data_IF_983694610411
#
_entry.id   IF_983694610411
#
_cell.length_a   1.000
_cell.length_b   1.000
_cell.length_c   1.000
_cell.angle_alpha   90.00
_cell.angle_beta   90.00
_cell.angle_gamma   90.00
#
_symmetry.space_group_name_H-M   'P 1'
#
loop_
_entity.id
_entity.type
_entity.pdbx_description
1 polymer ?
#
# COMPACT_ATOMS: atom_id res chain seq x y z
N UNK A 1 -34.52 -13.83 27.45
CA UNK A 1 -35.81 -15.03 27.67
C UNK A 1 -36.83 -13.69 26.91
N UNK A 2 -36.97 -13.84 25.02
CA UNK A 2 -38.13 -13.86 24.54
C UNK A 2 -39.07 -12.47 25.12
N UNK A 3 -39.82 -11.94 24.04
CA UNK A 3 -40.03 -11.70 22.47
C UNK A 3 -41.67 -10.91 22.70
N UNK A 4 -41.67 -10.04 21.73
CA UNK A 4 -42.23 -10.02 20.61
C UNK A 4 -42.73 -8.54 20.24
N UNK A 5 -42.11 -7.77 19.30
CA UNK A 5 -42.75 -7.89 17.96
C UNK A 5 -43.94 -7.23 17.65
N UNK A 6 -44.11 -5.85 17.17
CA UNK A 6 -45.27 -5.59 16.48
C UNK A 6 -44.53 -4.70 14.89
N UNK A 7 -44.80 -5.37 13.98
CA UNK A 7 -44.50 -4.60 12.99
C UNK A 7 -46.06 -4.38 12.18
N UNK A 8 -46.00 -3.10 11.51
CA UNK A 8 -47.13 -2.25 10.57
C UNK A 8 -46.39 -2.33 9.42
N UNK A 9 -47.22 -3.07 8.25
CA UNK A 9 -46.88 -3.50 6.79
C UNK A 9 -47.97 -2.35 6.14
N UNK A 10 -47.93 -0.92 5.58
CA UNK A 10 -48.38 -0.39 4.64
C UNK A 10 -49.16 -1.21 3.54
N UNK A 11 -50.26 -1.43 2.89
CA UNK A 11 -51.25 -1.82 2.21
C UNK A 11 -51.28 -1.00 0.78
N UNK A 12 -51.19 -1.61 -0.06
CA UNK A 12 -51.09 -1.18 -1.44
C UNK A 12 -53.02 -1.04 -1.95
N UNK A 13 -53.77 -0.15 -2.56
CA UNK A 13 -54.58 -0.31 -3.19
C UNK A 13 -54.68 -0.77 -4.72
N UNK A 14 -54.97 -1.83 -5.02
CA UNK A 14 -55.34 -2.17 -6.69
C UNK A 14 -57.05 -2.03 -6.96
N UNK A 15 -57.34 -1.18 -7.68
CA UNK A 15 -58.91 -1.12 -8.69
C UNK A 15 -58.50 -0.11 -9.93
N UNK A 16 -59.21 -0.62 -11.56
CA UNK A 16 -59.46 -1.62 -11.73
C UNK A 16 -60.07 -1.28 -13.04
N UNK A 17 -60.07 -2.26 -13.64
CA UNK A 17 -61.04 -3.10 -15.53
C UNK A 17 -61.62 -1.63 -16.20
N UNK A 18 -61.41 -1.52 -17.73
CA UNK A 18 -61.48 -2.32 -18.89
C UNK A 18 -61.86 -1.63 -19.81
N UNK A 19 -61.97 -1.96 -20.98
CA UNK A 19 -61.63 -2.89 -21.97
C UNK A 19 -61.69 -2.75 -23.84
N UNK A 20 -61.23 -3.68 -24.52
CA UNK A 20 -61.58 -3.54 -25.87
C UNK A 20 -61.14 -2.77 -26.78
N UNK A 21 -60.74 -3.28 -28.11
CA UNK A 21 -61.47 -3.16 -29.66
C UNK A 21 -60.02 -3.20 -30.69
N UNK A 22 -59.96 -4.37 -31.14
CA UNK A 22 -59.30 -4.49 -32.44
C UNK A 22 -60.17 -3.49 -33.68
N UNK A 23 -59.51 -3.11 -35.08
CA UNK A 23 -59.54 -3.41 -36.26
C UNK A 23 -58.81 -2.75 -37.36
N UNK A 24 -57.79 -4.09 -37.89
CA UNK A 24 -57.81 -3.88 -39.74
C UNK A 24 -56.75 -2.89 -40.43
N UNK A 25 -56.08 -3.29 -40.65
CA UNK A 25 -56.05 -3.94 -42.32
C UNK A 25 -55.28 -2.19 -43.36
N UNK A 26 -54.63 -3.43 -44.38
CA UNK A 26 -54.21 -2.54 -45.81
C UNK A 26 -53.06 -1.81 -45.42
N UNK A 27 -51.93 -2.22 -46.17
CA UNK A 27 -51.33 -2.49 -47.72
C UNK A 27 -50.81 -1.11 -48.53
N UNK A 28 -49.54 -1.54 -49.00
CA UNK A 28 -49.21 -0.77 -50.22
C UNK A 28 -47.90 0.28 -49.65
N UNK A 29 -46.56 -0.10 -49.97
CA UNK A 29 -46.17 0.99 -51.09
C UNK A 29 -45.40 1.89 -50.19
N UNK A 30 -44.33 1.71 -51.29
CA UNK A 30 -43.00 2.90 -51.50
C UNK A 30 -42.36 3.75 -50.65
N UNK A 31 -41.01 3.63 -50.98
CA UNK A 31 -39.59 4.34 -50.32
C UNK A 31 -39.96 6.06 -50.44
N UNK A 32 -40.01 6.60 -49.51
CA UNK A 32 -39.19 7.90 -49.94
C UNK A 32 -38.63 8.49 -47.98
N UNK A 33 -37.87 9.03 -48.14
CA UNK A 33 -36.57 9.55 -47.30
C UNK A 33 -36.95 11.05 -46.60
N UNK A 34 -37.66 11.08 -45.16
CA UNK A 34 -36.81 12.51 -44.64
C UNK A 34 -37.72 12.88 -43.22
N UNK A 35 -36.78 13.23 -42.40
CA UNK A 35 -36.99 14.00 -41.40
C UNK A 35 -37.95 13.99 -40.01
N UNK A 36 -37.40 14.53 -38.83
CA UNK A 36 -38.13 14.58 -37.67
C UNK A 36 -37.51 13.44 -36.72
N UNK A 37 -37.63 13.89 -35.26
CA UNK A 37 -37.44 15.10 -34.15
C UNK A 37 -36.08 14.96 -33.56
N UNK A 38 -35.35 16.03 -33.59
CA UNK A 38 -34.83 16.73 -32.35
C UNK A 38 -35.50 17.60 -31.65
N UNK A 39 -36.44 17.09 -30.24
CA UNK A 39 -36.54 18.51 -29.54
C UNK A 39 -37.28 17.86 -27.92
N UNK A 40 -37.63 16.33 -27.72
CA UNK A 40 -37.88 16.10 -26.78
C UNK A 40 -36.96 15.75 -25.34
N UNK A 41 -35.92 15.67 -25.70
CA UNK A 41 -34.62 15.26 -24.79
C UNK A 41 -34.46 16.33 -23.85
N UNK A 42 -34.23 17.96 -24.16
CA UNK A 42 -33.19 18.84 -23.70
C UNK A 42 -34.23 19.43 -22.25
N UNK A 43 -35.35 19.46 -22.16
CA UNK A 43 -36.06 19.86 -20.86
C UNK A 43 -35.87 18.73 -19.55
N UNK A 44 -35.67 17.50 -19.63
CA UNK A 44 -35.11 16.27 -19.03
C UNK A 44 -34.04 16.65 -18.31
N UNK A 45 -32.68 17.23 -19.03
CA UNK A 45 -31.29 17.91 -18.34
C UNK A 45 -31.45 19.23 -17.53
N UNK A 46 -32.74 19.95 -18.16
CA UNK A 46 -32.87 21.47 -17.76
C UNK A 46 -33.23 21.40 -16.07
N UNK A 47 -33.92 20.42 -16.04
CA UNK A 47 -34.52 20.28 -14.86
C UNK A 47 -33.75 19.50 -13.58
N UNK A 48 -32.65 18.32 -13.97
CA UNK A 48 -31.64 18.10 -13.25
C UNK A 48 -30.90 18.80 -12.89
N UNK A 49 -30.72 19.95 -13.83
CA UNK A 49 -29.54 21.22 -13.54
C UNK A 49 -30.02 21.80 -12.36
N UNK A 50 -31.23 22.08 -11.93
CA UNK A 50 -31.66 23.05 -10.73
C UNK A 50 -31.70 22.48 -9.54
N UNK A 51 -31.69 21.47 -9.02
CA UNK A 51 -31.91 20.59 -7.70
C UNK A 51 -30.18 19.99 -7.50
N UNK A 52 -29.33 20.28 -7.57
CA UNK A 52 -28.27 19.88 -6.96
C UNK A 52 -27.24 21.18 -6.38
N UNK A 53 -27.14 21.38 -5.03
CA UNK A 53 -26.32 21.98 -4.36
C UNK A 53 -25.00 22.19 -4.42
N UNK A 54 -24.56 23.30 -4.56
CA UNK A 54 -23.25 23.49 -5.06
C UNK A 54 -22.11 22.61 -5.12
N UNK A 55 -21.82 21.96 -3.94
CA UNK A 55 -20.52 21.43 -3.09
C UNK A 55 -20.56 20.17 -4.06
N UNK A 56 -21.45 19.36 -4.28
CA UNK A 56 -21.34 17.94 -5.27
C UNK A 56 -21.19 17.74 -6.96
N UNK A 57 -21.57 19.21 -7.64
CA UNK A 57 -21.88 19.32 -8.89
C UNK A 57 -20.15 19.51 -9.40
N UNK A 58 -19.10 19.60 -9.03
CA UNK A 58 -17.75 19.92 -9.38
C UNK A 58 -16.82 18.28 -10.28
N UNK A 59 -17.36 17.46 -10.16
CA UNK A 59 -17.05 16.06 -10.81
C UNK A 59 -18.01 15.92 -11.67
N UNK A 60 -19.26 15.88 -11.59
CA UNK A 60 -20.38 15.79 -12.77
C UNK A 60 -20.61 17.13 -13.87
N UNK A 61 -20.63 18.36 -13.92
CA UNK A 61 -19.69 19.07 -14.68
C UNK A 61 -18.75 18.85 -15.96
N UNK A 62 -17.50 18.68 -15.00
CA UNK A 62 -16.51 18.11 -15.78
C UNK A 62 -16.78 16.64 -16.61
N UNK A 63 -17.38 15.84 -16.22
CA UNK A 63 -18.15 14.48 -17.25
C UNK A 63 -18.72 15.38 -18.24
N UNK A 64 -19.85 15.96 -18.22
CA UNK A 64 -20.88 16.70 -19.15
C UNK A 64 -20.00 17.54 -20.12
N UNK A 65 -19.19 18.43 -19.59
CA UNK A 65 -18.26 19.36 -19.93
C UNK A 65 -17.53 18.51 -21.41
N UNK A 66 -17.21 17.33 -21.36
CA UNK A 66 -16.33 16.49 -21.80
C UNK A 66 -17.00 15.62 -22.59
N UNK A 67 -18.27 15.45 -22.70
CA UNK A 67 -18.97 14.34 -23.39
C UNK A 67 -19.95 15.33 -24.36
N UNK A 68 -19.88 16.72 -24.54
CA UNK A 68 -20.36 17.39 -25.30
C UNK A 68 -19.93 17.34 -27.09
N UNK A 69 -18.43 16.69 -27.19
CA UNK A 69 -17.86 16.84 -28.44
C UNK A 69 -18.06 15.42 -29.08
N UNK A 70 -18.05 14.20 -28.75
CA UNK A 70 -17.87 13.03 -29.22
C UNK A 70 -19.22 12.67 -29.44
N UNK A 71 -19.94 11.71 -29.98
CA UNK A 71 -20.98 10.45 -30.30
C UNK A 71 -22.55 11.61 -31.37
N UNK A 72 -21.63 11.47 -32.70
CA UNK A 72 -22.49 11.03 -33.85
C UNK A 72 -22.94 10.10 -33.91
N UNK A 73 -23.58 8.75 -33.33
CA UNK A 73 -23.81 7.62 -33.74
C UNK A 73 -24.18 6.20 -32.40
N UNK A 74 -25.10 5.89 -32.38
CA UNK A 74 -25.33 4.60 -31.78
C UNK A 74 -26.20 4.52 -30.28
N UNK A 75 -27.78 4.75 -30.41
CA UNK A 75 -28.24 4.64 -29.43
C UNK A 75 -28.47 3.19 -28.58
N UNK A 76 -27.05 3.56 -27.54
CA UNK A 76 -27.51 2.74 -26.48
C UNK A 76 -26.81 3.65 -25.54
N UNK A 77 -27.53 4.37 -24.35
CA UNK A 77 -26.56 5.42 -23.53
C UNK A 77 -26.62 4.36 -22.33
N UNK A 78 -25.24 4.31 -21.96
CA UNK A 78 -25.05 3.84 -21.15
C UNK A 78 -25.57 3.88 -19.63
N UNK A 79 -26.36 2.63 -19.30
CA UNK A 79 -26.58 3.21 -18.02
C UNK A 79 -26.13 3.95 -16.65
N UNK A 80 -26.20 4.79 -16.47
CA UNK A 80 -25.34 5.56 -14.94
C UNK A 80 -24.91 4.65 -14.42
N UNK A 81 -23.75 4.53 -14.35
CA UNK A 81 -22.70 3.77 -13.41
C UNK A 81 -22.90 4.46 -11.99
N UNK A 82 -23.27 3.60 -11.28
CA UNK A 82 -23.40 4.65 -9.95
C UNK A 82 -22.38 4.50 -9.08
N UNK A 83 -21.60 4.96 -8.77
CA UNK A 83 -20.08 5.57 -8.11
C UNK A 83 -20.49 4.91 -7.11
N UNK A 84 -19.56 3.69 -6.13
CA UNK A 84 -19.85 2.94 -5.37
C UNK A 84 -19.97 4.17 -4.32
N UNK A 85 -20.08 3.76 -3.39
CA UNK A 85 -20.01 4.10 -2.26
C UNK A 85 -18.36 5.36 -1.84
N UNK A 86 -18.38 6.62 -1.36
CA UNK A 86 -17.34 7.42 -1.85
C UNK A 86 -16.47 7.18 -0.34
N UNK A 87 -14.93 7.51 -0.64
CA UNK A 87 -14.24 6.87 0.44
C UNK A 87 -14.86 7.49 1.86
N UNK A 88 -14.67 6.95 2.80
CA UNK A 88 -15.79 7.40 4.39
C UNK A 88 -14.50 8.42 4.42
N UNK A 89 -13.31 9.10 4.51
CA UNK A 89 -12.61 9.82 4.67
C UNK A 89 -12.17 10.04 6.18
N UNK A 90 -12.72 8.94 6.80
CA UNK A 90 -12.90 8.59 8.30
C UNK A 90 -14.00 7.81 8.83
N UNK A 91 -14.24 8.01 10.17
CA UNK A 91 -14.88 6.97 11.01
C UNK A 91 -14.20 6.22 11.65
N UNK A 92 -15.34 5.47 12.95
CA UNK A 92 -14.13 4.87 13.72
C UNK A 92 -13.64 3.56 13.28
N UNK A 93 -13.86 2.97 11.67
CA UNK A 93 -13.45 1.55 10.79
C UNK A 93 -12.39 1.91 10.51
N UNK A 94 -12.12 3.28 9.72
CA UNK A 94 -10.99 3.82 8.92
C UNK A 94 -9.93 4.14 9.86
N UNK A 95 -10.16 4.56 11.04
CA UNK A 95 -9.09 4.81 11.82
C UNK A 95 -8.69 3.21 12.36
N UNK A 96 -9.66 2.47 12.80
CA UNK A 96 -9.12 1.30 13.41
C UNK A 96 -8.17 0.28 12.39
N UNK A 97 -8.73 1.03 11.11
CA UNK A 97 -7.88 -0.08 9.87
C UNK A 97 -6.53 0.92 9.53
N UNK A 98 -6.27 2.05 9.47
CA UNK A 98 -5.27 2.95 9.59
C UNK A 98 -4.35 2.23 11.26
N UNK A 99 -4.56 2.14 11.81
CA UNK A 99 -4.11 1.43 13.62
C UNK A 99 -3.78 -0.30 12.53
N UNK A 100 -4.51 -0.73 12.08
CA UNK A 100 -3.86 -2.15 11.58
C UNK A 100 -2.71 -2.36 10.72
N UNK A 101 -2.73 -1.09 9.56
CA UNK A 101 -1.75 -1.11 8.73
C UNK A 101 -0.53 -0.16 9.28
N UNK A 102 -1.03 0.61 10.94
CA UNK A 102 0.53 0.92 10.83
C UNK A 102 0.93 -0.12 12.13
N UNK A 103 0.33 -1.02 12.98
CA UNK A 103 0.74 -2.31 13.08
C UNK A 103 1.28 -3.32 12.28
N UNK A 104 1.00 -3.32 11.08
CA UNK A 104 1.69 -4.36 10.08
C UNK A 104 2.85 -3.47 9.57
N UNK A 105 3.03 -2.54 9.06
CA UNK A 105 4.42 -1.51 8.40
C UNK A 105 5.21 -1.45 9.13
N UNK A 106 4.85 -1.42 11.20
CA UNK A 106 5.55 -1.26 12.47
C UNK A 106 6.10 -2.77 12.49
N UNK A 107 5.45 -3.96 12.32
CA UNK A 107 6.03 -5.17 13.36
C UNK A 107 7.32 -5.34 11.74
N UNK A 108 6.62 -5.36 10.71
CA UNK A 108 7.43 -5.75 9.46
C UNK A 108 8.78 -5.02 9.31
N UNK A 109 8.70 -3.92 8.91
CA UNK A 109 10.20 -2.97 9.02
C UNK A 109 10.78 -2.84 10.63
N UNK A 110 9.79 -2.98 11.74
CA UNK A 110 10.79 -3.16 12.92
C UNK A 110 11.33 -4.06 12.97
N UNK A 111 11.00 -5.30 12.53
CA UNK A 111 12.00 -6.37 12.42
C UNK A 111 13.10 -6.22 11.02
N UNK A 112 12.46 -5.88 9.98
CA UNK A 112 13.76 -5.63 9.16
C UNK A 112 14.66 -4.84 9.71
N UNK A 113 14.50 -3.55 10.31
CA UNK A 113 15.33 -2.50 10.56
C UNK A 113 16.33 -3.13 11.81
N UNK A 114 15.67 -4.25 12.73
CA UNK A 114 16.43 -5.24 13.51
C UNK A 114 17.37 -6.02 12.88
N UNK A 115 17.72 -6.33 11.77
CA UNK A 115 18.40 -7.53 11.58
C UNK A 115 19.69 -7.34 11.76
N UNK A 116 19.65 -6.21 11.97
CA UNK A 116 21.84 -5.84 12.32
C UNK A 116 21.84 -6.27 14.07
N UNK A 117 21.04 -6.85 14.60
CA UNK A 117 21.33 -7.11 16.28
C UNK A 117 21.20 -8.37 15.85
N UNK A 118 20.80 -9.40 14.97
CA UNK A 118 20.36 -10.32 14.71
C UNK A 118 21.80 -10.82 13.81
N UNK A 119 22.00 -10.02 13.05
CA UNK A 119 23.54 -10.59 12.20
C UNK A 119 24.04 -10.49 13.38
N UNK A 120 24.61 -9.88 14.18
CA UNK A 120 25.81 -9.74 15.33
C UNK A 120 25.74 -11.69 15.68
N UNK A 121 24.85 -11.73 16.02
CA UNK A 121 24.68 -13.24 16.74
C UNK A 121 24.47 -14.52 16.06
N UNK A 122 23.84 -13.81 14.92
CA UNK A 122 23.99 -15.57 14.15
C UNK A 122 25.15 -15.32 13.38
N UNK A 123 26.36 -14.46 13.26
CA UNK A 123 27.52 -14.43 12.75
C UNK A 123 28.44 -15.42 13.87
N UNK A 124 28.25 -15.11 15.04
CA UNK A 124 29.04 -15.75 16.09
C UNK A 124 28.44 -17.13 16.76
N UNK A 125 27.02 -17.33 16.49
CA UNK A 125 26.67 -19.15 16.36
C UNK A 125 27.70 -19.42 15.11
N UNK A 126 27.23 -19.28 13.80
CA UNK A 126 28.05 -19.58 12.64
C UNK A 126 29.14 -20.16 12.86
N UNK A 127 30.00 -18.84 13.43
CA UNK A 127 31.22 -18.96 13.52
C UNK A 127 31.58 -20.37 15.05
N UNK A 128 31.02 -20.66 16.10
CA UNK A 128 31.06 -21.54 16.52
C UNK A 128 30.73 -22.53 15.63
N UNK A 129 29.86 -22.79 15.14
CA UNK A 129 29.47 -24.05 14.11
C UNK A 129 30.54 -24.63 13.03
N UNK A 130 31.40 -23.80 12.84
CA UNK A 130 32.68 -23.98 12.20
C UNK A 130 32.34 -23.95 10.76
N UNK A 131 30.95 -23.13 10.83
CA UNK A 131 30.74 -22.72 8.74
C UNK A 131 31.88 -21.90 8.19
N UNK A 132 32.35 -21.95 6.55
CA UNK A 132 33.09 -21.63 6.41
C UNK A 132 33.14 -20.28 6.01
N UNK A 133 32.21 -19.78 5.72
CA UNK A 133 32.05 -18.35 5.26
C UNK A 133 30.56 -17.83 6.41
N UNK A 134 31.35 -17.75 7.80
CA UNK A 134 29.35 -17.01 8.55
C UNK A 134 29.14 -15.99 8.27
N UNK A 135 29.93 -14.73 8.11
CA UNK A 135 29.25 -13.44 8.17
C UNK A 135 28.88 -13.31 6.62
N UNK A 136 29.27 -13.94 5.61
CA UNK A 136 28.33 -14.00 3.95
C UNK A 136 27.24 -14.77 4.33
N UNK A 137 27.28 -15.74 4.74
CA UNK A 137 25.83 -16.24 5.22
C UNK A 137 24.60 -15.87 6.04
N UNK A 138 25.14 -15.15 7.14
CA UNK A 138 24.86 -14.19 7.72
C UNK A 138 23.53 -13.27 6.63
N UNK A 139 24.24 -12.36 6.19
CA UNK A 139 24.43 -11.13 5.33
C UNK A 139 23.52 -11.53 4.09
N UNK A 140 23.77 -12.47 3.45
CA UNK A 140 22.91 -12.93 2.46
C UNK A 140 21.44 -13.87 2.44
N UNK A 141 21.71 -14.51 4.15
CA UNK A 141 19.90 -14.90 4.59
C UNK A 141 19.35 -13.52 5.06
N UNK A 142 19.89 -12.38 5.70
CA UNK A 142 19.17 -11.20 6.09
C UNK A 142 18.74 -10.44 4.67
N UNK A 143 19.37 -10.15 4.04
CA UNK A 143 19.25 -9.16 2.82
C UNK A 143 18.08 -10.19 1.44
N UNK A 144 18.15 -11.62 1.77
CA UNK A 144 17.60 -12.11 1.01
C UNK A 144 16.07 -11.89 1.53
N UNK A 145 15.98 -11.47 2.95
CA UNK A 145 14.40 -11.09 3.87
C UNK A 145 14.17 -9.64 3.31
N UNK A 146 15.31 -9.05 3.04
CA UNK A 146 14.33 -7.46 2.53
C UNK A 146 14.64 -7.88 1.34
N UNK A 147 14.99 -7.89 0.52
CA UNK A 147 15.22 -8.70 -0.56
C UNK A 147 13.63 -9.10 -1.41
N UNK A 148 13.10 -10.14 -0.99
CA UNK A 148 11.74 -10.88 -1.28
C UNK A 148 10.80 -9.82 -0.38
N UNK A 149 11.10 -9.27 0.48
CA UNK A 149 9.95 -8.27 0.93
C UNK A 149 9.53 -7.08 -0.32
N UNK A 150 10.27 -6.79 -0.82
CA UNK A 150 10.47 -6.05 -1.91
C UNK A 150 9.91 -6.69 -3.05
N UNK A 151 10.73 -7.36 -3.34
CA UNK A 151 10.58 -7.70 -5.21
C UNK A 151 9.37 -9.00 -5.17
N UNK A 152 8.68 -9.60 -4.23
CA UNK A 152 7.53 -9.92 -4.50
C UNK A 152 6.24 -8.96 -4.30
N UNK A 153 6.65 -7.88 -3.89
CA UNK A 153 5.75 -7.21 -3.69
C UNK A 153 4.55 -6.53 -4.88
N UNK A 154 5.47 -6.62 -5.73
CA UNK A 154 4.43 -7.02 -7.12
C UNK A 154 3.68 -7.76 -7.52
N UNK A 155 4.01 -9.01 -6.90
CA UNK A 155 3.22 -10.37 -7.01
C UNK A 155 2.12 -10.59 -5.95
N UNK A 156 2.57 -9.90 -4.79
CA UNK A 156 1.22 -9.77 -3.92
C UNK A 156 0.27 -8.48 -3.95
N UNK A 157 0.93 -7.39 -5.06
CA UNK A 157 -0.44 -6.60 -5.21
C UNK A 157 -1.32 -7.38 -6.03
N UNK A 158 -1.02 -8.50 -7.09
CA UNK A 158 -1.62 -9.13 -8.04
C UNK A 158 -2.60 -9.88 -7.13
N UNK A 159 -2.11 -10.78 -6.68
CA UNK A 159 -2.44 -11.73 -5.11
C UNK A 159 -3.85 -11.27 -4.49
N UNK A 160 -3.30 -9.99 -4.43
CA UNK A 160 -4.22 -8.88 -3.29
C UNK A 160 -5.77 -8.43 -4.07
N UNK A 161 -5.31 -7.94 -5.52
CA UNK A 161 -6.32 -8.11 -6.30
C UNK A 161 -7.01 -9.27 -6.77
N UNK A 162 -6.76 -10.33 -6.44
CA UNK A 162 -7.37 -11.86 -7.33
C UNK A 162 -7.65 -12.49 -5.90
N UNK A 163 -7.30 -12.30 -4.68
CA UNK A 163 -7.84 -13.30 -3.76
C UNK A 163 -8.51 -12.10 -2.34
N UNK A 164 -8.51 -11.01 -2.81
CA UNK A 164 -8.73 -10.13 -1.90
C UNK A 164 -7.76 -9.45 -0.43
N UNK A 165 -8.08 -8.47 -0.38
CA UNK A 165 -6.91 -8.05 0.73
C UNK A 165 -6.77 -8.62 2.29
N UNK A 166 -8.02 -9.40 2.52
CA UNK A 166 -8.38 -9.98 3.68
C UNK A 166 -7.19 -11.84 3.73
N UNK A 167 -7.98 -11.74 2.58
CA UNK A 167 -6.76 -13.46 2.11
C UNK A 167 -5.69 -13.45 1.76
N UNK A 168 -4.87 -12.42 1.30
CA UNK A 168 -3.64 -12.16 1.15
C UNK A 168 -2.86 -11.77 2.14
N UNK A 169 -3.45 -10.84 3.17
CA UNK A 169 -3.09 -10.18 4.43
C UNK A 169 -2.70 -11.63 5.63
N UNK A 170 -3.70 -12.35 5.83
CA UNK A 170 -4.15 -13.36 6.38
C UNK A 170 -2.84 -14.52 5.98
N UNK A 171 -2.79 -14.67 4.84
CA UNK A 171 -1.98 -15.79 4.21
C UNK A 171 -0.26 -15.68 4.14
N UNK A 172 -0.05 -14.09 4.20
CA UNK A 172 1.04 -13.59 4.40
C UNK A 172 1.87 -13.51 5.88
N UNK A 173 1.13 -13.19 6.78
CA UNK A 173 0.83 -12.94 7.96
C UNK A 173 1.49 -14.80 8.85
N UNK A 174 0.37 -15.72 8.14
CA UNK A 174 0.78 -17.01 8.35
C UNK A 174 2.10 -17.42 7.96
N UNK A 175 2.35 -17.32 6.95
CA UNK A 175 3.62 -17.69 6.19
C UNK A 175 4.95 -17.41 6.91
N UNK A 176 4.85 -15.76 7.55
CA UNK A 176 5.73 -14.93 8.19
C UNK A 176 6.03 -15.57 9.31
N UNK A 177 4.93 -15.93 10.38
CA UNK A 177 4.95 -16.28 11.67
C UNK A 177 5.67 -17.95 11.30
N UNK A 178 5.10 -18.76 10.55
CA UNK A 178 5.99 -20.06 10.34
C UNK A 178 7.08 -20.01 9.84
N UNK A 179 7.83 -18.59 8.94
CA UNK A 179 8.81 -18.84 8.41
C UNK A 179 9.80 -18.14 9.59
N UNK A 180 9.58 -17.95 10.60
CA UNK A 180 10.10 -17.23 11.84
C UNK A 180 10.24 -17.76 12.61
N UNK A 181 9.44 -18.74 12.95
CA UNK A 181 8.66 -20.57 14.13
C UNK A 181 9.58 -21.14 13.15
N UNK A 182 10.14 -21.43 12.47
CA UNK A 182 11.28 -22.03 12.02
C UNK A 182 12.11 -22.14 11.97
N UNK A 183 12.67 -20.57 12.04
CA UNK A 183 14.01 -20.18 12.15
C UNK A 183 14.25 -20.24 13.38
N UNK A 184 13.13 -20.65 14.22
CA UNK A 184 13.72 -20.53 15.82
C UNK A 184 14.17 -22.22 16.33
N UNK A 185 13.53 -22.80 15.55
CA UNK A 185 14.05 -24.74 15.30
C UNK A 185 15.43 -24.85 14.93
N UNK A 186 15.87 -24.39 13.40
CA UNK A 186 16.49 -24.07 12.75
C UNK A 186 17.45 -23.12 12.44
N UNK A 187 17.60 -22.10 13.57
CA UNK A 187 18.58 -21.09 13.60
C UNK A 187 20.54 -21.46 13.42
N UNK A 188 20.53 -22.76 13.87
CA UNK A 188 22.13 -23.50 13.75
C UNK A 188 22.29 -23.88 12.32
N UNK A 189 21.77 -24.11 11.40
CA UNK A 189 21.48 -24.39 9.70
C UNK A 189 21.33 -23.72 9.05
N UNK A 190 22.58 -23.05 8.85
CA UNK A 190 22.46 -22.05 7.75
C UNK A 190 21.47 -21.85 6.74
N UNK A 191 21.58 -23.09 5.77
CA UNK A 191 21.14 -23.52 4.71
C UNK A 191 19.55 -23.54 4.92
N UNK A 192 18.79 -24.03 6.26
CA UNK A 192 17.59 -24.19 6.39
C UNK A 192 17.17 -22.16 6.70
N UNK A 193 18.09 -21.75 7.18
CA UNK A 193 17.66 -20.38 7.91
C UNK A 193 17.72 -19.29 6.78
N UNK A 194 18.31 -20.09 5.24
CA UNK A 194 17.96 -19.08 4.31
C UNK A 194 16.77 -19.16 3.37
N UNK A 195 15.89 -20.40 3.67
CA UNK A 195 14.73 -20.53 3.10
C UNK A 195 13.81 -20.09 4.23
N UNK A 196 13.73 -20.36 5.36
CA UNK A 196 12.83 -20.16 6.71
C UNK A 196 13.29 -18.58 6.74
N UNK A 197 14.22 -17.90 6.82
CA UNK A 197 14.28 -16.42 7.39
C UNK A 197 13.83 -15.90 6.11
N UNK A 198 15.28 -15.55 4.81
CA UNK A 198 14.95 -15.06 3.85
C UNK A 198 13.83 -15.45 2.88
N UNK A 199 13.79 -16.57 2.72
CA UNK A 199 12.51 -16.44 1.15
C UNK A 199 10.91 -16.58 2.56
N UNK A 200 10.53 -17.36 3.08
CA UNK A 200 9.77 -17.29 3.90
C UNK A 200 9.14 -16.61 4.81
N UNK A 201 9.96 -15.65 5.28
CA UNK A 201 9.99 -14.36 6.43
C UNK A 201 9.78 -12.98 5.13
N UNK A 202 10.27 -12.77 4.58
CA UNK A 202 10.22 -12.05 3.41
C UNK A 202 9.08 -11.98 2.10
N UNK A 203 8.90 -13.39 2.15
CA UNK A 203 7.00 -13.68 0.98
C UNK A 203 6.33 -13.26 2.50
N UNK A 204 5.95 -13.64 2.99
CA UNK A 204 4.90 -13.37 4.23
C UNK A 204 4.68 -12.39 4.82
N UNK A 205 5.82 -11.17 4.49
CA UNK A 205 6.28 -9.63 5.11
C UNK A 205 5.44 -9.25 3.86
N UNK A 206 5.92 -9.18 2.76
CA UNK A 206 5.30 -9.02 1.56
C UNK A 206 3.69 -9.11 1.18
N UNK A 207 3.53 -10.26 1.73
CA UNK A 207 2.11 -10.58 1.38
C UNK A 207 1.44 -10.07 2.33
N UNK A 208 1.84 -9.69 3.44
CA UNK A 208 0.94 -8.58 4.33
C UNK A 208 1.40 -7.20 4.49
N UNK A 209 2.17 -7.05 3.54
CA UNK A 209 2.66 -5.36 3.59
C UNK A 209 2.10 -4.43 2.22
N UNK A 210 1.93 -5.44 1.60
CA UNK A 210 0.80 -5.01 0.16
C UNK A 210 -0.06 -4.43 0.27
N UNK A 211 -1.41 -5.26 0.73
CA UNK A 211 -2.42 -5.39 1.10
C UNK A 211 -2.72 -4.08 2.32
N UNK A 212 -2.04 -4.00 3.31
CA UNK A 212 -2.13 -3.09 4.62
C UNK A 212 -2.26 -1.47 3.64
N UNK A 213 -1.37 -1.40 2.76
CA UNK A 213 -1.32 0.18 2.01
C UNK A 213 -2.29 0.37 1.19
N UNK A 214 -2.76 -0.70 0.10
CA UNK A 214 -3.59 -0.73 -0.19
C UNK A 214 -5.14 -0.73 0.28
N UNK A 215 -5.59 -0.65 1.15
CA UNK A 215 -6.85 -0.86 1.81
C UNK A 215 -7.16 0.72 2.83
N UNK A 216 -5.50 1.64 2.86
CA UNK A 216 -5.87 3.02 3.29
C UNK A 216 -6.78 3.54 2.45
N UNK A 217 -6.14 3.52 0.52
CA UNK A 217 -6.69 3.90 -0.28
C UNK A 217 -8.72 4.31 -0.65
N UNK A 218 -9.04 2.58 0.00
CA UNK A 218 -10.41 2.55 0.05
C UNK A 218 -11.36 2.99 1.33
N UNK A 219 -10.84 3.71 2.57
CA UNK A 219 -11.32 3.98 3.33
C UNK A 219 -10.86 5.95 3.28
N UNK A 220 -9.78 5.96 2.75
CA UNK A 220 -9.26 7.95 2.73
C UNK A 220 -9.20 7.94 1.51
N UNK A 221 -9.55 9.35 0.83
CA UNK A 221 -9.33 9.97 -0.44
C UNK A 221 -8.70 11.53 -0.46
N UNK A 222 -9.16 12.33 0.61
CA UNK A 222 -8.90 13.42 0.67
C UNK A 222 -7.38 14.15 1.59
N UNK A 223 -7.44 12.46 3.02
CA UNK A 223 -6.44 12.51 3.54
C UNK A 223 -5.38 11.40 3.72
N UNK A 224 -5.59 10.75 1.99
CA UNK A 224 -4.80 9.69 2.46
C UNK A 224 -3.33 9.89 2.48
N UNK A 225 -2.32 10.75 2.38
CA UNK A 225 -1.01 11.39 2.43
C UNK A 225 -0.89 11.71 3.86
N UNK A 226 -1.51 12.34 5.07
CA UNK A 226 -1.60 12.28 6.46
C UNK A 226 -1.40 11.21 6.41
N UNK A 227 -2.44 10.23 6.65
CA UNK A 227 -2.71 8.78 6.82
C UNK A 227 -1.47 7.94 5.87
N UNK A 228 -0.90 7.79 5.06
CA UNK A 228 0.37 7.05 5.02
C UNK A 228 1.41 7.59 5.34
N UNK A 229 1.77 8.69 5.87
CA UNK A 229 2.91 9.36 6.63
C UNK A 229 2.83 8.64 8.40
N UNK A 230 1.52 8.62 8.22
CA UNK A 230 1.42 8.22 10.04
C UNK A 230 1.64 6.43 9.97
N UNK A 231 0.95 5.74 8.87
CA UNK A 231 1.04 4.50 8.99
C UNK A 231 2.85 4.25 8.71
N UNK A 232 3.95 4.93 8.29
CA UNK A 232 4.54 4.82 7.88
C UNK A 232 5.75 5.29 8.65
N UNK A 233 5.33 6.02 9.59
CA UNK A 233 6.23 6.57 10.74
C UNK A 233 6.12 5.24 12.03
N UNK A 234 4.72 4.21 11.27
CA UNK A 234 5.00 2.87 12.74
C UNK A 234 6.01 2.36 12.48
N UNK A 235 6.88 2.16 11.26
CA UNK A 235 8.34 1.56 10.94
C UNK A 235 9.55 1.96 12.33
N UNK A 236 9.54 3.09 11.86
CA UNK A 236 10.77 3.91 12.82
C UNK A 236 9.84 3.95 14.46
N UNK A 237 9.19 3.80 14.98
CA UNK A 237 8.39 3.59 16.45
C UNK A 237 8.95 2.00 16.86
N UNK A 238 8.34 1.14 16.00
CA UNK A 238 8.20 -0.22 16.35
C UNK A 238 9.91 -0.88 15.71
N UNK A 239 10.85 0.07 15.01
CA UNK A 239 12.37 -0.42 15.60
C UNK A 239 12.44 0.02 16.31
N UNK A 240 13.01 1.10 17.21
CA UNK A 240 13.59 0.95 18.81
C UNK A 240 12.79 0.52 19.62
N UNK A 241 11.43 -0.67 19.74
CA UNK A 241 11.08 -1.08 20.24
C UNK A 241 11.18 -2.48 20.39
N UNK A 242 11.37 -2.89 18.81
CA UNK A 242 11.72 -3.90 18.85
C UNK A 242 13.17 -4.43 18.56
N UNK A 243 14.11 -3.53 18.62
CA UNK A 243 15.56 -3.58 18.06
C UNK A 243 16.12 -3.38 20.06
N UNK A 244 15.36 -2.79 20.91
CA UNK A 244 15.34 -2.68 22.36
C UNK A 244 15.02 -3.97 22.73
N UNK A 245 13.85 -4.32 22.36
CA UNK A 245 13.43 -5.72 23.11
C UNK A 245 14.36 -6.78 22.66
N UNK A 246 14.59 -6.60 21.31
CA UNK A 246 15.46 -7.54 20.95
C UNK A 246 17.14 -7.90 21.73
N UNK A 247 17.59 -6.93 21.84
CA UNK A 247 18.65 -6.64 22.47
C UNK A 247 18.67 -7.56 24.23
N UNK A 248 17.69 -7.43 24.54
CA UNK A 248 17.70 -7.62 25.76
C UNK A 248 16.97 -9.24 25.59
N UNK A 249 15.90 -9.28 25.35
CA UNK A 249 16.21 -11.46 24.84
C UNK A 249 17.15 -11.55 24.37
N UNK A 250 18.13 -11.44 23.71
CA UNK A 250 19.37 -12.02 23.21
C UNK A 250 20.08 -12.13 24.02
N UNK A 251 20.68 -11.50 24.66
CA UNK A 251 21.24 -10.97 25.95
C UNK A 251 21.04 -11.99 27.42
N UNK A 252 19.57 -12.16 27.48
CA UNK A 252 19.57 -13.16 28.59
C UNK A 252 18.82 -14.88 27.87
N UNK A 253 18.17 -14.94 27.11
CA UNK A 253 17.53 -15.80 26.86
C UNK A 253 17.68 -16.42 25.43
N UNK A 254 18.96 -15.58 24.44
CA UNK A 254 19.51 -16.31 23.47
C UNK A 254 18.72 -16.05 21.65
N UNK A 255 19.49 -16.69 20.69
CA UNK A 255 18.69 -16.00 19.49
C UNK A 255 17.32 -16.81 19.36
N UNK A 256 17.60 -18.00 19.86
CA UNK A 256 15.56 -19.05 19.67
C UNK A 256 14.84 -18.40 20.46
N UNK A 257 14.75 -17.63 21.66
CA UNK A 257 14.16 -16.86 22.31
C UNK A 257 13.57 -15.40 21.79
N UNK A 258 14.71 -14.85 20.66
CA UNK A 258 14.37 -13.53 20.31
C UNK A 258 13.14 -14.23 18.80
N UNK A 259 13.92 -15.36 18.10
CA UNK A 259 12.73 -15.54 16.85
C UNK A 259 11.97 -16.21 17.26
N UNK A 260 11.40 -16.77 18.75
CA UNK A 260 9.91 -16.92 18.98
C UNK A 260 8.99 -15.46 19.32
N UNK A 261 9.95 -14.63 20.06
CA UNK A 261 9.74 -13.64 20.39
C UNK A 261 8.53 -13.02 18.98
N UNK A 262 9.73 -12.71 17.86
CA UNK A 262 9.19 -12.33 16.84
C UNK A 262 8.36 -12.90 15.95
N UNK A 263 8.21 -14.50 16.37
CA UNK A 263 7.18 -14.92 15.48
C UNK A 263 5.78 -14.41 16.06
N UNK A 264 5.91 -14.36 17.41
CA UNK A 264 4.64 -14.34 17.66
C UNK A 264 3.68 -12.73 17.39
N UNK A 265 4.80 -11.38 17.08
CA UNK A 265 4.38 -10.70 16.53
C UNK A 265 4.31 -10.26 15.00
N UNK A 266 4.82 -11.51 14.61
CA UNK A 266 4.59 -11.59 12.56
C UNK A 266 2.98 -12.36 13.20
N UNK A 267 2.46 -12.97 13.96
CA UNK A 267 1.35 -13.80 14.50
C UNK A 267 0.42 -12.53 14.34
N UNK A 268 0.60 -11.10 14.61
CA UNK A 268 0.13 -9.87 15.06
C UNK A 268 -0.88 -9.32 13.39
N UNK A 269 0.41 -9.90 12.27
CA UNK A 269 0.05 -9.67 10.83
C UNK A 269 -1.88 -10.38 10.34
N UNK A 270 -1.77 -11.61 11.11
CA UNK A 270 -2.79 -11.99 10.41
C UNK A 270 -4.22 -11.43 10.96
N UNK A 271 -3.93 -11.23 12.38
CA UNK A 271 -4.99 -10.53 13.02
C UNK A 271 -5.60 -9.01 12.38
N UNK A 272 -4.28 -8.42 12.07
CA UNK A 272 -4.82 -7.24 11.11
C UNK A 272 -5.38 -7.61 9.80
N UNK A 273 -5.02 -8.84 9.26
CA UNK A 273 -5.96 -9.20 7.97
C UNK A 273 -7.32 -9.08 8.36
N UNK A 274 -7.77 -9.38 9.36
CA UNK A 274 -9.39 -9.84 10.24
C UNK A 274 -10.21 -8.10 10.00
N UNK A 275 -9.24 -7.53 10.22
CA UNK A 275 -9.50 -5.97 10.51
C UNK A 275 -9.84 -5.40 9.27
N UNK A 276 -9.08 -6.14 8.16
CA UNK A 276 -9.26 -5.31 6.69
C UNK A 276 -10.36 -5.82 5.71
N UNK A 277 -11.38 -5.30 5.82
CA UNK A 277 -12.57 -5.24 4.93
C UNK A 277 -12.99 -4.03 4.27
N UNK A 278 -12.62 -4.66 2.99
CA UNK A 278 -12.62 -3.48 1.56
C UNK A 278 -14.13 -3.00 1.69
N UNK A 279 -14.11 -1.92 1.45
CA UNK A 279 -15.26 -0.67 1.23
C UNK A 279 -15.81 -0.64 -0.37
N UNK A 280 -14.91 -0.74 -1.04
CA UNK A 280 -15.27 -0.79 -2.62
C UNK A 280 -15.78 -2.02 -3.26
N UNK A 281 -16.55 -2.03 -4.07
CA UNK A 281 -16.95 -2.98 -4.68
C UNK A 281 -15.93 -3.24 -5.81
N UNK A 282 -15.40 -4.21 -6.22
CA UNK A 282 -14.28 -4.79 -7.11
C UNK A 282 -14.68 -3.92 -8.12
N UNK A 283 -14.09 -3.52 -9.04
CA UNK A 283 -14.54 -2.63 -10.34
C UNK A 283 -14.76 -3.61 -11.22
N UNK A 284 -13.98 -5.42 -11.16
CA UNK A 284 -13.94 -6.40 -11.96
C UNK A 284 -15.74 -7.21 -11.92
N UNK A 285 -16.29 -6.60 -11.68
CA UNK A 285 -17.78 -7.10 -11.71
C UNK A 285 -18.82 -6.36 -12.52
N UNK A 286 -19.14 -6.92 -13.64
CA UNK A 286 -20.07 -6.19 -14.62
C UNK A 286 -21.36 -6.92 -13.57
N UNK A 287 -22.15 -5.53 -13.92
CA UNK A 287 -23.35 -5.54 -13.45
C UNK A 287 -24.46 -7.01 -14.08
N UNK A 288 -24.50 -7.66 -13.26
CA UNK A 288 -25.74 -9.12 -13.76
C UNK A 288 -26.53 -8.35 -14.54
N UNK A 289 -27.31 -8.83 -16.11
CA UNK A 289 -27.93 -8.82 -16.35
C UNK A 289 -27.46 -9.38 -17.94
N UNK A 290 -27.48 -10.25 -18.33
CA UNK A 290 -28.29 -11.54 -19.28
C UNK A 290 -27.33 -12.74 -19.03
N UNK A 291 -28.10 -13.71 -18.82
CA UNK A 291 -27.55 -15.32 -18.57
C UNK A 291 -27.45 -15.86 -20.64
N UNK A 292 -26.09 -15.79 -20.30
CA UNK A 292 -25.03 -16.62 -21.48
C UNK A 292 -23.95 -17.30 -21.12
N UNK A 293 -24.04 -18.77 -20.34
CA UNK A 293 -23.14 -19.89 -21.03
C UNK A 293 -22.18 -19.70 -21.01
N UNK A 294 -20.92 -20.31 -19.93
CA UNK A 294 -19.70 -21.23 -20.89
C UNK A 294 -18.61 -19.75 -21.62
N UNK A 295 -17.84 -18.84 -20.87
CA UNK A 295 -17.03 -18.18 -20.99
C UNK A 295 -16.13 -18.34 -19.68
N UNK A 296 -14.96 -19.22 -19.64
CA UNK A 296 -14.10 -19.23 -18.81
C UNK A 296 -12.98 -17.93 -19.15
N UNK A 297 -13.39 -16.68 -18.05
CA UNK A 297 -12.76 -15.44 -17.95
C UNK A 297 -11.44 -16.21 -17.73
N UNK A 298 -10.42 -16.35 -18.60
CA UNK A 298 -9.16 -16.02 -18.49
C UNK A 298 -8.83 -14.46 -17.81
N UNK A 299 -8.56 -14.35 -16.63
CA UNK A 299 -8.15 -12.78 -16.15
C UNK A 299 -6.64 -12.77 -16.35
N UNK A 300 -6.65 -12.09 -17.21
CA UNK A 300 -5.12 -11.45 -17.68
C UNK A 300 -4.17 -11.56 -16.13
N UNK A 301 -2.96 -12.10 -16.12
CA UNK A 301 -2.09 -12.25 -15.08
C UNK A 301 -1.64 -10.91 -14.67
N UNK A 302 -1.52 -9.38 -15.54
CA UNK A 302 -1.03 -8.49 -15.72
C UNK A 302 -1.71 -7.96 -15.99
N UNK A 303 -1.85 -6.67 -15.66
CA UNK A 303 -2.57 -5.59 -16.34
C UNK A 303 -1.49 -4.10 -16.95
N UNK A 304 -1.06 -5.03 -18.10
CA UNK A 304 -0.08 -4.69 -19.08
C UNK A 304 -0.39 -3.59 -20.00
N UNK A 305 -1.67 -2.45 -19.66
CA UNK A 305 -1.89 -1.57 -19.76
C UNK A 305 -1.08 -0.27 -19.20
N UNK A 306 -0.90 -0.45 -17.86
CA UNK A 306 0.24 0.20 -17.00
C UNK A 306 1.79 0.55 -17.84
N UNK A 307 2.12 -0.83 -18.32
CA UNK A 307 3.62 -0.54 -19.26
C UNK A 307 3.47 -0.09 -20.34
N UNK A 308 1.96 -0.08 -21.14
CA UNK A 308 2.06 1.42 -22.48
C UNK A 308 2.22 2.67 -21.87
N UNK A 309 2.23 3.23 -20.28
CA UNK A 309 2.15 4.21 -20.20
C UNK A 309 3.56 5.07 -20.02
N UNK A 310 4.32 5.65 -21.15
CA UNK A 310 5.73 6.07 -21.09
C UNK A 310 6.18 6.80 -19.71
N UNK A 311 5.55 7.29 -18.90
CA UNK A 311 6.01 7.86 -18.22
C UNK A 311 5.77 7.14 -16.88
N UNK A 312 5.24 6.29 -16.59
CA UNK A 312 5.17 5.42 -15.67
C UNK A 312 6.10 4.42 -15.99
N UNK A 313 6.61 4.05 -17.10
CA UNK A 313 7.69 2.87 -17.45
C UNK A 313 9.10 3.87 -16.93
N UNK A 314 9.40 5.12 -17.37
CA UNK A 314 10.44 6.14 -17.13
C UNK A 314 10.82 6.02 -15.54
N UNK A 315 9.08 6.17 -14.63
CA UNK A 315 9.28 6.28 -13.46
C UNK A 315 9.58 4.90 -12.67
N UNK A 316 8.99 3.48 -13.28
CA UNK A 316 9.44 2.29 -12.66
C UNK A 316 11.41 1.69 -13.32
N UNK A 317 11.76 2.25 -13.80
CA UNK A 317 13.30 1.86 -14.09
C UNK A 317 13.77 3.26 -13.28
N UNK A 318 13.85 4.40 -13.32
CA UNK A 318 14.45 5.49 -12.29
C UNK A 318 14.62 5.14 -11.28
N UNK A 319 13.33 4.42 -10.41
CA UNK A 319 12.99 4.73 -9.14
C UNK A 319 14.31 3.37 -8.48
N UNK A 320 14.27 2.35 -9.01
CA UNK A 320 15.38 1.04 -8.18
C UNK A 320 16.95 1.70 -8.51
N UNK A 321 17.04 2.39 -9.44
CA UNK A 321 18.19 2.69 -10.09
C UNK A 321 19.20 3.79 -8.56
N UNK A 322 18.07 4.62 -8.10
CA UNK A 322 17.78 5.86 -7.87
C UNK A 322 18.43 5.23 -6.10
N UNK A 323 17.57 4.49 -5.94
CA UNK A 323 17.54 3.50 -4.67
C UNK A 323 19.01 2.59 -4.65
N UNK A 324 19.39 2.12 -5.30
CA UNK A 324 20.75 1.93 -5.37
C UNK A 324 22.01 2.32 -4.65
N UNK A 325 22.04 4.00 -5.06
CA UNK A 325 22.58 4.89 -4.17
C UNK A 325 22.18 5.47 -2.51
N UNK A 326 20.82 4.89 -2.30
CA UNK A 326 20.11 5.11 -1.28
C UNK A 326 20.43 4.43 -0.21
N UNK A 327 20.59 3.28 -0.37
CA UNK A 327 21.25 2.44 1.29
C UNK A 327 22.70 3.03 1.23
N UNK A 328 23.50 3.53 0.93
CA UNK A 328 24.95 3.93 0.95
C UNK A 328 24.86 5.15 2.60
N UNK A 329 24.99 5.61 2.66
CA UNK A 329 24.66 6.57 3.61
C UNK A 329 24.12 5.67 4.72
N UNK A 330 23.08 5.09 5.23
CA UNK A 330 22.58 3.98 6.20
C UNK A 330 23.22 3.18 6.30
N UNK A 331 24.20 2.30 5.51
CA UNK A 331 24.83 1.41 5.88
C UNK A 331 26.44 2.16 6.21
N UNK A 332 26.91 3.02 5.39
CA UNK A 332 28.69 3.26 5.76
C UNK A 332 28.53 4.69 6.85
N UNK A 333 28.00 5.03 7.18
CA UNK A 333 27.81 6.77 7.24
C UNK A 333 28.45 6.56 8.84
N UNK A 334 28.03 5.24 9.81
CA UNK A 334 29.17 4.95 10.58
C UNK A 334 30.32 4.94 10.55
N UNK A 335 30.78 3.80 9.85
CA UNK A 335 32.17 3.69 9.54
C UNK A 335 33.22 4.62 9.16
N UNK A 336 32.41 5.80 8.37
CA UNK A 336 33.42 6.92 7.59
C UNK A 336 33.10 7.54 8.81
N UNK A 337 31.92 7.91 9.90
CA UNK A 337 32.36 9.36 11.02
C UNK A 337 33.64 8.38 11.28
N UNK A 338 33.42 6.88 11.94
CA UNK A 338 34.98 6.75 13.16
C UNK A 338 36.21 6.70 12.32
N UNK A 339 36.31 6.47 10.91
CA UNK A 339 37.53 6.77 10.29
C UNK A 339 37.82 8.03 10.45
N UNK A 340 37.07 9.21 10.23
CA UNK A 340 37.49 10.32 10.07
C UNK A 340 37.57 11.39 11.56
N UNK A 341 36.78 10.96 12.38
CA UNK A 341 36.89 11.37 13.97
C UNK A 341 37.29 10.72 14.80
N UNK A 342 37.21 9.58 14.50
CA UNK A 342 38.28 8.41 15.81
C UNK A 342 36.97 7.43 16.51
N UNK A 343 36.76 7.06 17.65
CA UNK A 343 35.80 6.14 18.22
C UNK A 343 35.29 7.02 19.20
N UNK A 344 35.93 7.60 19.82
CA UNK A 344 35.68 8.92 20.65
C UNK A 344 34.38 9.69 20.70
N UNK A 345 34.23 10.05 18.89
CA UNK A 345 32.78 10.64 18.73
C UNK A 345 31.71 9.55 18.68
N UNK A 346 30.82 9.86 19.26
CA UNK A 346 29.37 8.84 18.94
C UNK A 346 28.76 8.56 17.20
N UNK A 347 29.14 8.02 16.80
CA UNK A 347 28.75 7.75 15.66
C UNK A 347 27.60 7.39 15.39
N UNK A 348 26.88 6.60 16.29
CA UNK A 348 25.62 5.90 16.66
C UNK A 348 24.43 7.19 16.48
N UNK A 349 24.85 7.90 16.70
CA UNK A 349 24.32 9.22 17.17
C UNK A 349 23.56 10.03 15.87
N UNK A 350 24.63 9.59 14.64
CA UNK A 350 24.28 10.32 13.19
C UNK A 350 22.98 9.29 12.76
N UNK A 351 23.11 7.86 12.76
CA UNK A 351 21.91 7.26 12.12
C UNK A 351 20.90 7.71 13.29
N UNK A 352 20.98 7.73 13.98
CA UNK A 352 19.62 7.98 15.09
C UNK A 352 18.50 9.33 14.72
N UNK A 353 20.14 10.19 14.54
CA UNK A 353 19.48 11.77 13.71
C UNK A 353 18.46 11.40 12.35
N UNK A 354 19.22 10.17 11.85
CA UNK A 354 18.12 10.09 10.89
C UNK A 354 16.95 9.72 10.45
N UNK A 355 16.81 8.61 11.39
CA UNK A 355 15.60 7.69 11.76
C UNK A 355 14.81 8.55 12.68
N UNK A 356 15.34 9.79 13.78
CA UNK A 356 14.58 10.18 14.34
C UNK A 356 13.97 11.36 12.86
N UNK A 357 14.21 12.08 12.65
CA UNK A 357 14.08 13.51 11.61
C UNK A 357 13.27 12.60 9.98
N UNK A 358 13.45 11.24 9.78
CA UNK A 358 12.11 10.59 8.62
C UNK A 358 11.06 10.36 9.42
N UNK A 359 10.62 9.59 10.66
CA UNK A 359 9.69 9.97 11.02
C UNK A 359 9.06 10.89 10.95
N UNK A 360 9.46 12.53 11.53
CA UNK A 360 9.18 13.84 11.52
C UNK A 360 8.69 14.34 10.13
N UNK A 361 9.70 13.65 8.87
CA UNK A 361 9.74 13.75 7.52
C UNK A 361 8.12 13.12 7.28
N UNK A 362 7.98 11.89 7.39
CA UNK A 362 6.96 11.29 6.81
C UNK A 362 5.62 12.11 7.21
N UNK A 363 5.26 12.48 8.56
CA UNK A 363 4.34 13.48 9.03
C UNK A 363 4.07 14.38 8.80
N UNK A 364 5.30 15.00 8.06
CA UNK A 364 5.23 16.54 7.68
C UNK A 364 5.09 16.55 6.12
N UNK A 365 5.83 15.69 5.40
CA UNK A 365 5.50 15.71 3.90
C UNK A 365 4.03 14.99 3.60
N UNK A 366 3.69 13.93 4.28
CA UNK A 366 2.01 13.52 4.40
C UNK A 366 1.23 14.68 4.14
N UNK A 367 1.56 15.60 5.11
CA UNK A 367 0.21 16.48 5.05
C UNK A 367 0.93 17.75 3.90
N UNK A 368 1.63 17.65 3.66
CA UNK A 368 2.55 18.30 2.56
C UNK A 368 1.61 18.01 1.07
N UNK A 369 1.66 16.14 1.04
CA UNK A 369 1.40 15.50 -0.05
C UNK A 369 0.18 15.50 -0.62
N UNK A 370 -0.98 15.91 0.72
CA UNK A 370 -2.20 16.01 0.45
C UNK A 370 -2.92 17.24 -0.11
N UNK A 371 -1.80 18.27 0.00
CA UNK A 371 -2.24 19.55 -0.55
C UNK A 371 -2.45 19.55 -2.19
N UNK A 372 -3.83 20.09 -2.92
CA UNK A 372 -4.04 20.02 -4.71
C UNK A 372 -2.95 20.67 -5.41
N UNK A 373 -1.71 21.33 -4.87
CA UNK A 373 -1.00 21.95 -5.74
C UNK A 373 0.34 21.61 -6.31
N UNK A 374 0.18 20.14 -4.68
CA UNK A 374 1.63 19.10 -4.55
C UNK A 374 1.61 18.39 -5.18
N UNK A 375 2.61 17.67 -6.42
CA UNK A 375 2.67 17.39 -7.01
C UNK A 375 3.90 15.90 -6.71
N UNK A 376 3.24 15.28 -6.01
CA UNK A 376 3.77 13.78 -5.18
C UNK A 376 4.94 12.85 -5.98
N UNK A 377 4.88 13.38 -7.56
CA UNK A 377 5.87 12.81 -8.03
C UNK A 377 7.52 13.64 -7.73
N UNK A 378 7.13 15.52 -7.87
CA UNK A 378 8.14 16.10 -7.84
C UNK A 378 8.68 16.07 -6.15
N UNK A 379 7.59 15.94 -5.65
CA UNK A 379 8.03 15.84 -4.08
C UNK A 379 9.08 14.54 -4.01
N UNK A 380 8.75 13.56 -4.89
CA UNK A 380 9.65 11.93 -4.86
C UNK A 380 11.16 12.81 -5.02
N UNK A 381 10.76 13.61 -6.58
CA UNK A 381 12.71 14.22 -6.98
C UNK A 381 13.28 14.66 -6.16
N UNK A 382 12.57 15.83 -5.34
CA UNK A 382 13.30 16.87 -4.57
C UNK A 382 13.81 15.92 -3.36
N UNK A 383 12.80 15.09 -2.84
CA UNK A 383 13.73 14.09 -1.96
C UNK A 383 14.99 12.87 -2.74
N UNK A 384 14.70 13.03 -3.46
CA UNK A 384 16.33 11.56 -3.80
C UNK A 384 17.17 12.88 -4.38
N UNK A 385 17.09 14.29 -4.93
CA UNK A 385 17.79 15.40 -5.45
C UNK A 385 18.87 15.65 -4.23
N UNK A 386 17.90 15.86 -2.76
CA UNK A 386 18.17 16.89 -1.86
C UNK A 386 19.41 15.29 -0.88
N UNK A 387 19.04 14.11 -0.83
CA UNK A 387 19.50 13.09 -0.27
C UNK A 387 21.14 12.56 -1.01
N UNK A 388 21.01 12.64 -2.55
CA UNK A 388 22.05 12.64 -3.25
C UNK A 388 22.95 14.03 -3.03
N UNK A 389 22.29 15.22 -2.68
CA UNK A 389 23.36 16.75 -2.60
C UNK A 389 24.04 16.14 -1.10
N UNK A 390 23.00 16.03 -0.19
CA UNK A 390 23.55 16.22 1.11
C UNK A 390 24.47 14.93 0.91
N UNK A 391 24.72 14.03 0.54
CA UNK A 391 25.19 12.54 0.56
C UNK A 391 26.98 13.33 0.21
N UNK A 392 26.52 14.09 -1.48
CA UNK A 392 28.10 14.64 -1.50
C UNK A 392 28.79 15.82 -0.77
N UNK A 393 28.08 16.50 -0.04
CA UNK A 393 28.01 17.18 0.66
C UNK A 393 29.18 16.81 2.18
N UNK A 394 28.24 15.93 2.54
CA UNK A 394 29.39 14.73 3.88
C UNK A 394 30.76 14.67 3.70
N UNK A 395 31.12 14.47 2.20
CA UNK A 395 32.10 14.01 1.80
C UNK A 395 33.43 15.21 2.17
N UNK A 396 32.88 16.60 2.19
CA UNK A 396 33.47 17.71 2.60
C UNK A 396 33.58 18.37 3.74
N UNK A 397 32.72 17.85 4.45
CA UNK A 397 32.37 18.05 6.00
C UNK A 397 33.43 17.71 6.99
N UNK A 398 34.08 18.35 7.74
CA UNK A 398 35.39 18.32 8.19
C UNK A 398 35.34 18.53 10.02
N UNK A 399 33.55 18.92 10.37
CA UNK A 399 33.64 18.69 11.54
C UNK A 399 32.45 17.86 11.81
N UNK A 400 32.32 17.38 13.49
CA UNK A 400 31.06 16.45 13.58
C UNK A 400 29.66 17.00 13.44
N UNK A 401 29.84 18.17 14.11
CA UNK A 401 28.37 18.72 14.12
C UNK A 401 28.19 19.11 12.70
N UNK A 402 28.86 19.41 11.54
CA UNK A 402 28.24 18.86 10.26
C UNK A 402 27.59 17.86 9.80
N UNK A 403 28.09 16.65 10.52
CA UNK A 403 27.65 15.40 10.10
C UNK A 403 26.20 14.76 11.04
N UNK A 404 26.01 15.47 12.24
CA UNK A 404 24.93 15.90 12.73
C UNK A 404 23.78 16.91 11.70
N UNK A 405 23.63 17.75 11.31
CA UNK A 405 23.30 18.55 10.41
C UNK A 405 22.65 17.67 9.57
N UNK A 406 24.02 17.27 8.55
CA UNK A 406 23.33 16.56 7.71
C UNK A 406 22.75 15.17 7.61
N UNK A 407 22.40 14.90 8.59
CA UNK A 407 22.20 13.25 8.97
C UNK A 407 20.26 14.08 9.58
N UNK A 408 20.16 15.38 10.03
CA UNK A 408 19.06 15.87 10.11
C UNK A 408 18.52 16.24 9.01
N UNK A 409 19.26 16.79 7.97
CA UNK A 409 18.02 16.40 6.94
C UNK A 409 18.03 15.80 5.68
N UNK A 410 19.14 14.78 5.83
CA UNK A 410 18.97 13.85 5.33
C UNK A 410 17.98 13.25 5.85
N UNK A 411 17.52 12.51 7.00
CA UNK A 411 16.44 11.64 7.60
C UNK A 411 15.04 12.54 7.17
N UNK A 412 14.77 14.22 7.02
CA UNK A 412 13.94 14.69 6.76
C UNK A 412 13.39 14.28 5.62
N UNK A 413 14.51 14.70 4.19
CA UNK A 413 14.02 14.29 2.95
C UNK A 413 13.62 12.82 2.76
N UNK A 414 14.53 11.62 3.73
CA UNK A 414 14.02 10.35 3.06
C UNK A 414 12.51 9.94 3.86
N UNK A 415 12.50 10.54 5.15
CA UNK A 415 10.19 10.71 5.47
C UNK A 415 10.15 11.37 4.26
N UNK A 416 10.33 12.25 3.33
CA UNK A 416 9.89 12.86 2.34
C UNK A 416 9.23 11.53 1.00
N UNK A 417 10.37 11.18 0.84
CA UNK A 417 10.43 10.06 -0.33
C UNK A 417 9.76 8.82 0.06
N UNK A 418 9.14 8.41 1.50
CA UNK A 418 8.72 7.16 1.73
C UNK A 418 7.23 7.63 2.40
#
# INVERSE_FOLDING_TARGET
MDSKLRGDIVVVPEQTNTPDGDLIGNAVGENHTSGYHAGENSHLYRDARRELPNEEALPLRNILENSGDRFEGDDTLPSPVIPGPAPPDGGLRAWVVMLASFLCNGIIFGTVNSLGNIFVELKRILENAEEENPATMASITLSLVIGMTFLLSMVAGILTDKLGIRITTIAGGAIATLGMFLSSIYYSQPSILLVTMGILVGTGSSLAYTPSLVILGHYFYKRIGIVNGFVTTGSSVFTILITELLKYVIEKHGLKAAFQILSGLMAVLMFCGFIFKPLMPDISSPSDGSSDSGKTRNGSFLNTEIWKNKRYVIWAFAIPSALFGYFVPYMHLRAYSTDVFGEEYNSKLLVQCIALTSGVGRLFFGVISDKPWVNRIILQQISFFSIGSLTMLLTAANQFWMFIVISLLMGLFDGCFI
#
